data_IF_944886005447
#
_entry.id   IF_944886005447
#
_cell.length_a   1.000
_cell.length_b   1.000
_cell.length_c   1.000
_cell.angle_alpha   90.00
_cell.angle_beta   90.00
_cell.angle_gamma   90.00
#
_symmetry.space_group_name_H-M   'P 1'
#
loop_
_entity.id
_entity.type
_entity.pdbx_description
1 polymer ?
#
# COMPACT_ATOMS: atom_id res chain seq x y z
N UNK A 1 12.67 -41.49 45.32
CA UNK A 1 11.62 -40.28 45.33
C UNK A 1 12.41 -38.76 44.54
N UNK A 2 13.62 -38.45 44.94
CA UNK A 2 14.34 -37.19 44.68
C UNK A 2 14.66 -37.62 43.37
N UNK A 3 15.24 -38.72 42.62
CA UNK A 3 16.25 -38.98 41.94
C UNK A 3 14.80 -38.41 40.61
N UNK A 4 13.54 -39.04 40.51
CA UNK A 4 12.29 -38.93 39.77
C UNK A 4 11.99 -37.28 40.19
N UNK A 5 11.94 -36.51 40.66
CA UNK A 5 11.52 -35.14 41.23
C UNK A 5 12.44 -34.53 40.09
N UNK A 6 13.96 -34.63 40.37
CA UNK A 6 15.00 -33.90 39.38
C UNK A 6 14.89 -34.02 37.89
N UNK A 7 14.72 -35.85 37.84
CA UNK A 7 14.44 -35.57 36.15
C UNK A 7 13.67 -35.28 35.62
N UNK A 8 12.46 -35.27 36.15
CA UNK A 8 11.45 -34.25 36.04
C UNK A 8 11.93 -33.01 35.94
N UNK A 9 12.63 -32.69 36.73
CA UNK A 9 12.41 -30.56 36.42
C UNK A 9 13.48 -30.61 35.19
N UNK A 10 14.56 -31.41 35.35
CA UNK A 10 15.27 -31.26 34.26
C UNK A 10 14.78 -31.13 32.60
N UNK A 11 13.57 -32.29 32.56
CA UNK A 11 13.29 -32.51 31.42
C UNK A 11 11.86 -31.32 30.72
N UNK A 12 11.85 -30.88 31.99
CA UNK A 12 10.54 -29.72 31.82
C UNK A 12 11.39 -28.42 31.51
N UNK A 13 12.64 -28.06 31.93
CA UNK A 13 13.20 -27.16 31.65
C UNK A 13 14.25 -27.37 30.09
N UNK A 14 13.98 -28.26 29.85
CA UNK A 14 14.57 -28.73 28.57
C UNK A 14 13.98 -28.43 27.32
N UNK A 15 12.31 -28.95 27.79
CA UNK A 15 11.06 -28.34 26.70
C UNK A 15 11.09 -26.96 27.06
N UNK A 16 11.19 -26.90 27.75
CA UNK A 16 11.63 -24.94 27.69
C UNK A 16 11.90 -24.38 27.21
N UNK A 17 13.48 -24.52 27.20
CA UNK A 17 14.75 -24.28 26.11
C UNK A 17 14.40 -24.39 24.94
N UNK A 18 14.15 -25.49 24.45
CA UNK A 18 13.82 -26.05 23.39
C UNK A 18 12.39 -25.42 22.52
N UNK A 19 11.48 -25.20 23.78
CA UNK A 19 10.33 -24.30 22.62
C UNK A 19 10.41 -22.59 22.85
N UNK A 20 11.72 -22.21 23.45
CA UNK A 20 12.27 -20.77 23.05
C UNK A 20 12.74 -20.79 21.90
N UNK A 21 13.93 -21.99 21.82
CA UNK A 21 15.06 -22.12 20.47
C UNK A 21 14.33 -22.70 19.45
N UNK A 22 13.30 -23.33 19.05
CA UNK A 22 12.45 -23.98 17.90
C UNK A 22 12.18 -22.63 16.92
N UNK A 23 11.59 -21.49 17.98
CA UNK A 23 10.59 -20.40 16.46
C UNK A 23 11.86 -20.05 16.22
N UNK A 24 12.82 -19.85 16.70
CA UNK A 24 14.50 -18.68 16.46
C UNK A 24 15.01 -20.11 14.95
N UNK A 25 14.96 -21.46 15.82
CA UNK A 25 15.81 -22.34 14.58
C UNK A 25 14.81 -22.07 12.97
N UNK A 26 13.46 -22.28 13.30
CA UNK A 26 12.69 -22.99 12.20
C UNK A 26 11.94 -21.66 11.46
N UNK A 27 12.61 -20.17 11.50
CA UNK A 27 12.11 -19.01 10.97
C UNK A 27 10.50 -18.80 11.05
N UNK A 28 9.76 -19.99 11.92
CA UNK A 28 8.38 -19.61 12.14
C UNK A 28 8.48 -17.77 12.92
N UNK A 29 8.97 -16.78 12.53
CA UNK A 29 8.31 -15.90 13.10
C UNK A 29 6.79 -15.66 13.10
N UNK A 30 6.14 -15.96 14.43
CA UNK A 30 5.19 -15.76 14.96
C UNK A 30 4.67 -14.57 13.75
N UNK A 31 3.15 -14.75 13.36
CA UNK A 31 2.19 -13.74 13.03
C UNK A 31 2.53 -12.26 13.75
N UNK A 32 3.30 -11.68 14.75
CA UNK A 32 3.38 -10.18 15.16
C UNK A 32 3.99 -9.63 13.71
N UNK A 33 2.68 -8.80 12.75
CA UNK A 33 3.28 -7.99 12.23
C UNK A 33 4.33 -6.72 13.04
N UNK A 34 5.46 -7.42 12.93
CA UNK A 34 6.45 -6.46 13.26
C UNK A 34 6.71 -5.43 12.26
N UNK A 35 6.64 -4.33 12.30
CA UNK A 35 6.64 -3.44 10.88
C UNK A 35 8.56 -3.03 11.43
N UNK A 36 8.92 -3.91 11.68
CA UNK A 36 10.81 -3.83 11.61
C UNK A 36 11.04 -3.28 10.26
N UNK A 37 10.60 -3.68 9.52
CA UNK A 37 10.70 -3.33 8.01
C UNK A 37 10.03 -2.17 7.06
N UNK A 38 8.62 -2.21 7.86
CA UNK A 38 8.10 -0.38 7.49
C UNK A 38 8.96 0.79 8.94
N UNK A 39 9.67 0.24 10.15
CA UNK A 39 10.03 1.47 10.01
C UNK A 39 11.30 2.21 9.51
N UNK A 40 11.92 1.36 8.97
CA UNK A 40 13.09 1.75 8.36
C UNK A 40 12.49 2.25 6.74
N UNK A 41 11.47 1.76 6.43
CA UNK A 41 10.94 2.48 4.84
C UNK A 41 10.62 3.49 5.14
N UNK A 42 9.29 3.59 6.30
CA UNK A 42 8.66 4.92 6.37
C UNK A 42 9.76 6.44 7.29
N UNK A 43 10.88 5.89 7.53
CA UNK A 43 11.62 6.86 8.40
C UNK A 43 12.09 7.44 6.87
N UNK A 44 12.84 6.76 6.22
CA UNK A 44 13.34 6.75 4.77
C UNK A 44 12.31 7.89 3.87
N UNK A 45 11.28 7.18 3.76
CA UNK A 45 9.85 8.20 3.52
C UNK A 45 9.81 9.47 4.06
N UNK A 46 9.43 9.55 5.24
CA UNK A 46 9.48 10.90 6.09
C UNK A 46 11.10 11.49 6.03
N UNK A 47 12.02 11.19 5.48
CA UNK A 47 13.19 11.90 5.57
C UNK A 47 12.96 12.76 3.89
N UNK A 48 12.87 11.68 3.16
CA UNK A 48 12.77 12.64 1.39
C UNK A 48 11.56 13.40 1.13
N UNK A 49 10.54 13.22 2.13
CA UNK A 49 9.37 14.52 1.96
C UNK A 49 10.07 15.54 2.91
N UNK A 50 10.50 14.97 3.90
CA UNK A 50 11.26 16.63 4.58
C UNK A 50 12.54 17.07 3.77
N UNK A 51 13.14 16.69 2.60
CA UNK A 51 14.03 17.28 2.46
C UNK A 51 13.49 17.81 1.03
N UNK A 52 12.09 17.78 0.55
CA UNK A 52 11.77 18.24 -0.58
C UNK A 52 10.83 19.53 -0.14
N UNK A 53 10.03 19.45 1.40
CA UNK A 53 9.55 20.89 1.90
C UNK A 53 10.98 21.91 2.13
N UNK A 54 11.83 21.54 2.27
CA UNK A 54 12.85 21.98 3.29
C UNK A 54 13.24 22.82 2.16
N UNK A 55 13.46 22.60 0.13
CA UNK A 55 14.22 22.66 -0.78
C UNK A 55 12.97 23.92 -0.97
N UNK A 56 11.68 23.61 -0.91
CA UNK A 56 10.57 24.36 -1.17
C UNK A 56 10.29 25.70 -0.62
N UNK A 57 10.89 25.65 0.83
CA UNK A 57 11.23 26.65 2.02
C UNK A 57 12.10 27.47 1.82
N UNK A 58 13.21 27.00 0.95
CA UNK A 58 14.52 28.09 0.94
C UNK A 58 13.85 28.64 -0.66
N UNK A 59 13.43 28.30 -1.50
CA UNK A 59 12.89 29.29 -2.94
C UNK A 59 12.03 30.25 -2.34
N UNK A 60 11.17 29.87 -1.42
CA UNK A 60 9.49 30.48 -0.66
C UNK A 60 10.15 31.76 0.32
N UNK A 61 11.40 31.41 0.55
CA UNK A 61 12.22 32.82 1.50
C UNK A 61 13.60 33.16 0.75
N UNK A 62 13.41 33.33 -0.90
CA UNK A 62 13.72 33.82 -1.10
C UNK A 62 15.72 33.28 -1.10
N UNK A 63 16.27 32.35 -0.96
CA UNK A 63 17.38 31.82 -0.26
C UNK A 63 18.31 31.19 -1.73
N UNK A 64 16.95 30.80 -2.20
CA UNK A 64 17.56 29.93 -3.82
C UNK A 64 16.73 30.75 -5.09
N UNK A 65 17.30 30.95 -6.32
CA UNK A 65 16.84 31.50 -7.33
C UNK A 65 15.96 29.97 -7.78
N UNK A 66 15.13 30.49 -9.03
CA UNK A 66 14.65 29.70 -10.04
C UNK A 66 15.39 29.31 -10.36
N UNK A 67 16.10 28.90 -10.85
CA UNK A 67 17.11 28.01 -11.56
C UNK A 67 17.75 26.79 -10.85
N UNK A 68 18.43 27.78 -9.81
CA UNK A 68 18.51 26.38 -8.96
C UNK A 68 17.53 25.38 -7.78
N UNK A 69 16.58 26.21 -7.51
CA UNK A 69 15.18 25.60 -7.27
C UNK A 69 14.79 24.60 -7.97
N UNK A 70 14.64 24.90 -9.35
CA UNK A 70 14.46 23.53 -10.00
C UNK A 70 15.25 22.87 -10.69
N UNK A 71 16.27 22.70 -10.70
CA UNK A 71 17.52 21.98 -9.96
C UNK A 71 17.37 20.75 -9.39
N UNK A 72 17.43 21.15 -8.18
CA UNK A 72 17.49 20.47 -7.14
C UNK A 72 15.99 20.18 -6.61
N UNK A 73 14.87 20.89 -6.83
CA UNK A 73 13.62 20.08 -6.54
C UNK A 73 13.40 18.53 -7.31
N UNK A 74 14.53 18.48 -9.13
CA UNK A 74 14.12 17.21 -9.91
C UNK A 74 15.14 16.40 -8.90
N UNK A 75 16.10 16.73 -8.57
CA UNK A 75 17.29 15.81 -7.76
C UNK A 75 16.27 14.87 -6.59
N UNK A 76 15.52 15.82 -6.16
CA UNK A 76 15.04 15.62 -4.68
C UNK A 76 13.86 14.46 -4.88
N UNK A 77 13.22 14.80 -5.59
CA UNK A 77 12.01 14.22 -6.09
C UNK A 77 12.08 12.72 -7.27
N UNK A 78 13.30 12.58 -7.83
CA UNK A 78 13.88 11.66 -7.82
C UNK A 78 14.13 10.77 -7.14
N UNK A 79 14.95 11.18 -6.30
CA UNK A 79 15.38 10.57 -4.72
C UNK A 79 13.91 9.99 -4.06
N UNK A 80 13.48 10.74 -3.52
CA UNK A 80 12.18 10.42 -3.21
C UNK A 80 11.28 9.67 -3.79
N UNK A 81 11.06 9.63 -5.27
CA UNK A 81 9.81 8.68 -5.97
C UNK A 81 10.92 7.27 -5.95
N UNK A 82 11.98 7.15 -5.85
CA UNK A 82 12.80 5.67 -5.77
C UNK A 82 12.05 5.00 -4.10
N UNK A 83 12.32 6.17 -3.27
CA UNK A 83 12.17 5.52 -2.04
C UNK A 83 10.19 5.15 -1.93
N UNK A 84 9.49 5.58 -2.62
CA UNK A 84 8.46 5.46 -2.87
C UNK A 84 7.70 4.54 -3.21
N UNK A 85 8.39 4.32 -4.84
CA UNK A 85 8.25 3.40 -5.52
C UNK A 85 8.54 1.92 -5.04
N UNK A 86 9.17 1.61 -3.78
CA UNK A 86 9.46 0.00 -3.49
C UNK A 86 8.14 0.25 -2.51
N UNK A 87 7.89 0.69 -1.95
CA UNK A 87 6.24 0.69 -1.15
C UNK A 87 5.14 0.69 -2.13
N UNK A 88 4.80 1.05 -2.85
CA UNK A 88 3.82 0.40 -4.14
C UNK A 88 4.52 -0.89 -4.42
N UNK A 89 4.04 -1.94 -3.15
CA UNK A 89 4.14 -3.59 -3.43
C UNK A 89 3.00 -3.44 -4.84
N UNK A 90 4.18 -4.31 -5.96
CA UNK A 90 3.10 -4.35 -7.10
C UNK A 90 0.80 -5.25 -6.70
N UNK A 91 0.48 -4.22 -7.54
CA UNK A 91 -0.99 -4.55 -7.09
C UNK A 91 -1.28 -6.19 -7.69
N UNK A 92 -1.16 -7.52 -6.68
CA UNK A 92 -0.61 -9.05 -6.73
C UNK A 92 -1.80 -8.83 -6.27
N UNK A 93 -3.26 -8.38 -5.79
CA UNK A 93 -4.37 -9.40 -5.27
C UNK A 93 -5.16 -8.38 -4.51
N UNK A 94 -5.21 -7.05 -4.82
CA UNK A 94 -5.93 -6.27 -3.89
C UNK A 94 -7.49 -6.71 -4.39
N UNK A 95 -8.53 -7.19 -3.50
CA UNK A 95 -9.35 -7.20 -3.94
C UNK A 95 -10.54 -6.20 -4.47
N UNK A 96 -10.28 -5.02 -3.75
CA UNK A 96 -10.84 -3.75 -4.08
C UNK A 96 -10.30 -3.10 -5.59
N UNK A 97 -9.12 -3.58 -5.75
CA UNK A 97 -8.71 -3.07 -7.26
C UNK A 97 -9.20 -3.91 -8.22
N UNK A 98 -9.37 -5.53 -7.97
CA UNK A 98 -10.44 -6.05 -8.68
C UNK A 98 -11.43 -5.85 -9.38
N UNK A 99 -12.38 -5.55 -7.84
CA UNK A 99 -13.90 -4.84 -7.78
C UNK A 99 -13.64 -3.41 -8.77
N UNK A 100 -13.05 -2.50 -8.61
CA UNK A 100 -12.71 -1.25 -9.66
C UNK A 100 -12.26 -1.62 -10.88
N UNK A 101 -11.53 -2.63 -11.24
CA UNK A 101 -11.51 -2.86 -13.15
C UNK A 101 -12.57 -3.80 -13.38
N UNK A 102 -13.24 -4.72 -12.35
CA UNK A 102 -14.48 -4.56 -12.98
C UNK A 102 -15.92 -3.51 -12.93
N UNK A 103 -15.30 -2.87 -12.68
CA UNK A 103 -16.70 -1.82 -12.45
C UNK A 103 -16.03 -1.05 -13.72
N UNK A 104 -15.16 -0.61 -14.10
CA UNK A 104 -14.59 -0.17 -15.01
C UNK A 104 -14.81 -0.51 -16.55
N UNK A 105 -14.57 -2.31 -16.32
CA UNK A 105 -14.72 -2.80 -17.80
C UNK A 105 -16.27 -2.75 -18.19
N UNK A 106 -17.34 -2.34 -16.70
CA UNK A 106 -19.03 -2.80 -17.01
C UNK A 106 -19.13 -1.21 -17.14
N UNK A 107 -18.61 -0.23 -17.63
CA UNK A 107 -19.10 1.31 -18.11
C UNK A 107 -18.45 0.98 -19.14
N UNK A 108 -16.77 0.60 -19.73
CA UNK A 108 -16.82 0.58 -21.17
C UNK A 108 -17.65 -0.50 -22.23
N UNK A 109 -18.41 -1.38 -21.39
CA UNK A 109 -19.14 -2.51 -22.08
C UNK A 109 -20.69 -1.51 -22.33
N UNK A 110 -20.79 -0.42 -21.82
CA UNK A 110 -21.95 0.28 -21.61
C UNK A 110 -22.72 -0.36 -20.81
N UNK A 111 -22.51 -1.53 -19.81
CA UNK A 111 -23.25 -1.99 -19.25
C UNK A 111 -23.71 -1.57 -18.03
N UNK A 112 -23.05 -0.62 -17.36
CA UNK A 112 -22.79 0.84 -16.05
C UNK A 112 -23.39 2.33 -16.51
N UNK A 113 -23.57 2.81 -15.96
CA UNK A 113 -23.57 4.13 -15.93
C UNK A 113 -22.33 4.72 -15.35
N UNK A 114 -21.59 5.80 -16.30
CA UNK A 114 -20.34 6.05 -16.35
C UNK A 114 -20.18 6.94 -14.93
N UNK A 115 -21.13 7.57 -14.24
CA UNK A 115 -21.18 8.56 -13.31
C UNK A 115 -21.79 8.15 -11.91
N UNK A 116 -22.58 6.72 -11.70
CA UNK A 116 -22.43 6.74 -10.31
C UNK A 116 -22.57 4.94 -10.44
N UNK A 117 -22.32 4.50 -11.55
CA UNK A 117 -21.92 2.40 -11.43
C UNK A 117 -22.71 1.93 -10.89
N UNK A 118 -24.59 2.22 -11.70
CA UNK A 118 -25.36 1.87 -11.40
C UNK A 118 -25.49 0.68 -12.53
N UNK A 119 -25.98 -0.51 -12.75
CA UNK A 119 -26.07 -1.21 -13.64
C UNK A 119 -27.54 -0.27 -14.88
N UNK A 120 -27.20 -1.02 -16.15
CA UNK A 120 -27.82 0.01 -17.10
C UNK A 120 -29.12 -1.10 -17.83
N UNK A 121 -30.31 -0.35 -17.86
CA UNK A 121 -31.46 -1.38 -18.44
C UNK A 121 -31.04 -1.48 -20.00
N UNK A 122 -31.57 -1.95 -20.80
CA UNK A 122 -31.01 -2.49 -22.22
C UNK A 122 -31.55 -1.14 -22.60
N UNK A 123 -31.53 -0.49 -23.80
CA UNK A 123 -31.85 0.81 -24.38
C UNK A 123 -32.37 2.32 -23.68
N UNK A 124 -31.53 2.12 -21.97
CA UNK A 124 -32.02 2.96 -20.98
C UNK A 124 -31.34 4.57 -21.54
N UNK A 125 -31.94 5.23 -21.85
CA UNK A 125 -31.30 6.85 -22.04
C UNK A 125 -31.01 7.62 -21.41
N UNK A 126 -31.05 7.66 -19.95
CA UNK A 126 -31.26 7.82 -18.69
C UNK A 126 -30.80 6.65 -17.28
N UNK A 127 -29.95 7.73 -16.94
CA UNK A 127 -29.59 6.38 -15.68
C UNK A 127 -30.59 6.17 -14.67
N UNK A 128 -31.23 5.18 -14.23
CA UNK A 128 -32.65 5.17 -13.19
C UNK A 128 -32.13 5.43 -11.79
N UNK A 129 -30.64 5.47 -11.52
CA UNK A 129 -30.51 5.97 -9.98
C UNK A 129 -29.97 7.48 -9.92
N UNK A 130 -29.49 7.96 -10.63
CA UNK A 130 -28.45 9.26 -10.94
C UNK A 130 -29.14 10.45 -11.87
N UNK A 131 -29.95 9.75 -12.84
CA UNK A 131 -30.68 10.91 -13.62
C UNK A 131 -29.81 11.07 -14.71
N UNK A 132 -28.22 10.81 -15.19
CA UNK A 132 -27.10 11.33 -15.76
C UNK A 132 -27.90 10.80 -17.67
N UNK A 133 -27.55 11.53 -18.32
CA UNK A 133 -28.14 11.38 -19.77
C UNK A 133 -27.00 10.44 -20.17
N UNK A 134 -27.47 9.17 -20.77
CA UNK A 134 -26.55 7.49 -21.65
C UNK A 134 -26.72 7.94 -22.57
N UNK A 135 -25.03 7.90 -22.91
CA UNK A 135 -25.49 8.43 -24.80
C UNK A 135 -25.60 6.93 -25.55
N UNK A 136 -26.90 7.23 -26.42
CA UNK A 136 -27.23 6.47 -26.91
C UNK A 136 -26.52 5.49 -28.41
N UNK A 137 -25.44 4.90 -28.08
CA UNK A 137 -24.96 4.47 -29.18
C UNK A 137 -25.68 3.37 -30.30
N UNK A 138 -26.54 4.12 -30.78
CA UNK A 138 -27.34 3.77 -32.49
C UNK A 138 -27.50 2.04 -32.51
N UNK A 139 -29.12 1.77 -32.81
CA UNK A 139 -29.55 0.73 -33.76
C UNK A 139 -29.27 1.17 -34.54
N UNK A 140 -28.49 0.65 -35.57
CA UNK A 140 -28.46 -0.15 -36.94
C UNK A 140 -27.98 -1.40 -37.00
#
# INVERSE_FOLDING_TARGET
MTLLATAGAFLFALALVLFVIEPILTGRSALVDVEDHGEDAAFRKHAALRALRDVEYDYQTGKLDESDYRRLKREMVAEAAEVLGTEDGEPAGDPLEAEIRDVRLRIERGEACPRCGADRAIEARFCAVCGTPLAAESLT
#
